data_IF_541303379365
#
_entry.id   IF_541303379365
#
_cell.length_a   1.000
_cell.length_b   1.000
_cell.length_c   1.000
_cell.angle_alpha   90.00
_cell.angle_beta   90.00
_cell.angle_gamma   90.00
#
_symmetry.space_group_name_H-M   'P 1'
#
loop_
_entity.id
_entity.type
_entity.pdbx_description
1 polymer ?
#
# COMPACT_ATOMS: atom_id res chain seq x y z
N UNK A 1 5.26 -14.16 -18.84
CA UNK A 1 4.72 -13.41 -18.17
C UNK A 1 5.04 -13.49 -16.75
N UNK A 2 4.88 -12.34 -15.64
CA UNK A 2 6.01 -12.61 -14.50
C UNK A 2 5.13 -12.87 -13.28
N UNK A 3 4.34 -13.77 -13.16
CA UNK A 3 3.44 -13.99 -11.90
C UNK A 3 4.04 -13.76 -11.02
N UNK A 4 3.15 -13.23 -9.79
CA UNK A 4 3.67 -12.75 -8.23
C UNK A 4 3.06 -14.58 -7.89
N UNK A 5 4.41 -15.00 -7.26
CA UNK A 5 4.22 -15.87 -6.85
C UNK A 5 3.74 -15.98 -5.29
N UNK A 6 2.87 -16.95 -4.84
CA UNK A 6 2.69 -17.12 -3.49
C UNK A 6 3.59 -17.12 -2.50
N UNK A 7 4.00 -16.83 -1.63
CA UNK A 7 4.50 -16.97 -0.27
C UNK A 7 4.50 -18.04 0.30
N UNK A 8 5.47 -19.04 1.11
CA UNK A 8 5.04 -20.21 1.57
C UNK A 8 4.30 -19.67 2.56
N UNK A 9 3.70 -20.84 3.33
CA UNK A 9 3.22 -20.28 4.41
C UNK A 9 3.49 -19.95 5.32
N UNK A 10 4.24 -20.32 5.61
CA UNK A 10 5.64 -20.32 6.70
C UNK A 10 5.68 -18.34 6.95
N UNK A 11 5.64 -17.59 6.21
CA UNK A 11 5.88 -16.35 5.48
C UNK A 11 4.68 -15.42 5.83
N UNK A 12 3.44 -16.45 5.90
CA UNK A 12 1.87 -15.63 6.11
C UNK A 12 1.21 -15.59 7.57
N UNK A 13 0.44 -14.99 7.91
CA UNK A 13 0.15 -15.42 9.56
C UNK A 13 -1.39 -14.46 9.71
N UNK A 14 -2.74 -14.52 9.93
CA UNK A 14 -3.61 -14.12 9.91
C UNK A 14 -3.51 -12.76 11.39
N UNK A 15 -4.35 -11.80 10.66
CA UNK A 15 -4.62 -11.00 12.04
C UNK A 15 -4.44 -10.85 13.33
N UNK A 16 -4.27 -10.40 13.94
CA UNK A 16 -3.56 -10.46 15.14
C UNK A 16 -2.23 -12.24 15.70
N UNK A 17 -2.12 -12.36 14.48
CA UNK A 17 -0.95 -13.16 14.77
C UNK A 17 0.65 -12.58 14.15
N UNK A 18 1.83 -13.41 14.61
CA UNK A 18 2.82 -13.39 13.78
C UNK A 18 3.75 -14.45 13.65
N UNK A 19 4.73 -14.40 12.76
CA UNK A 19 5.26 -15.58 12.59
C UNK A 19 6.81 -15.25 13.19
N UNK A 20 6.39 -16.29 14.06
CA UNK A 20 7.98 -16.94 14.89
C UNK A 20 8.65 -17.38 13.90
N UNK A 21 9.74 -16.81 13.07
CA UNK A 21 11.16 -17.66 12.80
C UNK A 21 11.98 -18.45 13.96
N UNK A 22 12.44 -19.60 12.91
CA UNK A 22 13.35 -20.58 13.27
C UNK A 22 14.08 -20.01 14.43
N UNK A 23 14.59 -20.22 15.57
CA UNK A 23 15.70 -19.86 16.67
C UNK A 23 16.15 -20.60 17.57
N UNK A 24 17.33 -20.43 18.29
CA UNK A 24 17.79 -21.40 19.39
C UNK A 24 17.20 -21.11 20.54
N UNK A 25 17.03 -21.27 20.91
CA UNK A 25 16.64 -21.00 22.78
C UNK A 25 17.90 -21.61 23.93
N UNK A 26 17.91 -21.39 24.66
CA UNK A 26 18.50 -21.45 25.99
C UNK A 26 17.50 -21.78 27.50
N UNK A 27 17.44 -22.97 27.67
CA UNK A 27 16.64 -23.50 29.02
C UNK A 27 17.58 -23.01 29.97
N UNK A 28 17.14 -22.44 31.04
CA UNK A 28 17.01 -22.48 32.40
C UNK A 28 18.46 -23.26 33.19
N UNK A 29 18.51 -24.02 32.69
CA UNK A 29 19.31 -24.87 32.87
C UNK A 29 20.42 -25.09 31.73
N UNK A 30 20.64 -24.47 30.84
CA UNK A 30 22.07 -23.93 30.01
C UNK A 30 21.56 -25.02 28.41
N UNK A 31 20.27 -25.65 28.48
CA UNK A 31 20.40 -26.57 27.27
C UNK A 31 19.59 -25.57 26.55
N UNK A 32 20.62 -26.05 25.18
CA UNK A 32 20.51 -25.29 24.03
C UNK A 32 19.42 -26.17 23.11
N UNK A 33 17.97 -26.09 22.88
CA UNK A 33 17.45 -26.46 22.03
C UNK A 33 16.74 -25.59 20.64
N UNK A 34 15.98 -26.32 19.84
CA UNK A 34 15.44 -25.22 17.90
C UNK A 34 14.10 -25.19 18.50
N UNK A 35 13.72 -23.66 18.55
CA UNK A 35 12.49 -23.57 17.82
C UNK A 35 12.00 -23.58 16.62
N UNK A 36 10.96 -24.76 16.16
CA UNK A 36 10.68 -24.52 14.61
C UNK A 36 9.70 -23.12 14.31
N UNK A 37 9.96 -22.84 13.23
CA UNK A 37 9.12 -21.59 12.56
C UNK A 37 7.85 -22.47 12.84
N UNK A 38 6.93 -21.11 13.66
CA UNK A 38 5.18 -21.35 13.32
C UNK A 38 4.72 -20.12 14.03
N UNK A 39 3.41 -20.08 13.75
CA UNK A 39 2.32 -18.77 14.00
C UNK A 39 2.27 -18.92 15.44
N UNK A 40 1.99 -17.56 16.04
CA UNK A 40 1.13 -17.16 17.34
C UNK A 40 1.20 -16.35 17.42
N UNK A 41 -0.26 -16.27 18.49
CA UNK A 41 -1.19 -15.16 18.81
C UNK A 41 -0.27 -13.65 19.38
N UNK A 42 -0.85 -13.16 19.31
CA UNK A 42 -0.09 -11.92 19.63
C UNK A 42 -0.49 -11.26 20.95
N UNK A 43 0.02 -11.43 21.98
CA UNK A 43 -0.57 -10.97 23.52
C UNK A 43 -0.94 -9.44 23.58
N UNK A 44 -2.10 -9.37 23.91
CA UNK A 44 -3.25 -8.25 23.68
C UNK A 44 -3.57 -7.94 22.43
N UNK A 45 -4.32 -6.58 22.46
CA UNK A 45 -5.03 -6.44 21.45
C UNK A 45 -4.13 -5.78 20.43
N UNK A 46 -3.27 -5.97 19.26
CA UNK A 46 -2.23 -5.49 18.97
C UNK A 46 -3.39 -4.81 17.35
N UNK A 47 -3.79 -3.96 16.56
CA UNK A 47 -4.50 -3.80 15.87
C UNK A 47 -3.82 -3.37 14.74
N UNK A 48 -2.46 -3.82 14.67
CA UNK A 48 -1.26 -3.61 13.98
C UNK A 48 -1.33 -4.30 12.61
N UNK A 49 -1.40 -4.35 11.72
CA UNK A 49 -0.90 -5.34 10.45
C UNK A 49 0.41 -5.26 10.32
N UNK A 50 0.71 -6.39 10.54
CA UNK A 50 2.61 -6.80 9.66
C UNK A 50 2.19 -7.36 8.49
N UNK A 51 3.32 -7.36 8.12
CA UNK A 51 3.77 -7.58 6.48
C UNK A 51 3.32 -9.06 6.42
N UNK A 52 3.20 -9.69 7.42
CA UNK A 52 2.43 -11.47 7.15
C UNK A 52 1.42 -11.53 7.09
N UNK A 53 0.74 -10.52 7.96
CA UNK A 53 -0.58 -10.24 8.13
C UNK A 53 -1.29 -9.55 6.44
N UNK A 54 -0.78 -9.34 5.50
CA UNK A 54 -1.02 -8.57 4.69
C UNK A 54 -0.98 -9.41 3.69
N UNK A 55 0.14 -10.18 3.22
CA UNK A 55 0.19 -10.85 2.53
C UNK A 55 -0.90 -12.19 2.82
N UNK A 56 -1.52 -12.51 4.23
CA UNK A 56 -2.25 -13.56 4.47
C UNK A 56 -3.60 -13.13 3.82
N UNK A 57 -3.81 -11.78 4.31
CA UNK A 57 -5.37 -11.41 3.93
C UNK A 57 -5.48 -11.54 2.31
N UNK A 58 -4.62 -11.15 1.60
CA UNK A 58 -4.49 -11.03 0.10
C UNK A 58 -4.81 -12.71 -0.11
N UNK A 59 -3.46 -13.32 0.12
CA UNK A 59 -3.74 -14.70 -0.90
C UNK A 59 -4.80 -15.51 0.21
N UNK A 60 -5.91 -15.42 1.24
CA UNK A 60 -6.43 -15.98 1.14
C UNK A 60 -7.89 -15.34 1.19
N UNK A 61 -7.96 -14.11 0.49
CA UNK A 61 -9.04 -13.15 -0.06
C UNK A 61 -9.06 -13.37 -1.00
N UNK A 62 -10.43 -13.12 -1.84
CA UNK A 62 -11.07 -13.29 -3.07
C UNK A 62 -10.00 -12.58 -4.08
N UNK A 63 -9.57 -12.78 -5.10
CA UNK A 63 -8.97 -12.33 -6.40
C UNK A 63 -9.20 -12.72 -7.66
N UNK A 64 -10.44 -12.76 -7.54
CA UNK A 64 -11.40 -13.10 -9.03
C UNK A 64 -12.08 -11.55 -9.26
N UNK A 65 -10.49 -10.57 -9.97
CA UNK A 65 -11.28 -9.27 -10.16
C UNK A 65 -11.17 -9.11 -12.32
N UNK A 66 -11.93 -8.37 -12.50
CA UNK A 66 -11.71 -8.10 -14.07
C UNK A 66 -10.49 -7.36 -14.05
N UNK A 67 -9.81 -7.36 -15.59
CA UNK A 67 -8.96 -6.84 -15.76
C UNK A 67 -9.10 -5.30 -16.22
N UNK A 68 -8.06 -4.34 -15.08
CA UNK A 68 -8.11 -2.55 -15.17
C UNK A 68 -7.71 -2.62 -16.60
N UNK A 69 -7.08 -3.43 -17.04
CA UNK A 69 -6.33 -2.36 -18.98
C UNK A 69 -5.26 -2.23 -18.86
N UNK A 70 -4.80 -1.31 -19.71
CA UNK A 70 -3.14 -0.76 -19.64
C UNK A 70 -3.11 0.39 -19.29
N UNK A 71 -1.98 1.19 -18.91
CA UNK A 71 -1.89 2.63 -18.74
C UNK A 71 -1.31 2.71 -20.13
N UNK A 72 -1.66 4.23 -20.73
CA UNK A 72 -1.30 4.77 -22.06
C UNK A 72 0.39 4.97 -21.90
N UNK A 73 1.23 4.13 -23.02
CA UNK A 73 2.30 4.26 -22.68
C UNK A 73 3.03 3.56 -21.87
N UNK A 74 2.11 2.66 -21.22
CA UNK A 74 3.09 1.33 -20.52
C UNK A 74 2.55 -0.16 -21.40
N UNK A 75 3.50 -0.97 -20.72
CA UNK A 75 2.86 -2.50 -20.90
C UNK A 75 1.80 -2.66 -19.95
N UNK A 76 0.83 -3.76 -20.55
CA UNK A 76 -0.32 -3.88 -19.39
C UNK A 76 -0.67 -4.63 -17.96
N UNK A 77 1.14 -4.80 -17.35
CA UNK A 77 0.99 -5.68 -16.04
C UNK A 77 -0.33 -5.77 -15.35
N UNK A 78 -1.17 -6.98 -15.92
CA UNK A 78 -1.99 -7.45 -15.20
C UNK A 78 -1.67 -8.10 -13.83
N UNK A 79 -0.34 -8.67 -13.22
CA UNK A 79 -0.08 -8.88 -12.31
C UNK A 79 -0.68 -8.20 -11.25
N UNK A 80 -0.58 -6.67 -11.56
CA UNK A 80 -0.89 -6.13 -10.09
C UNK A 80 -2.55 -5.74 -10.12
N UNK A 81 -3.35 -6.36 -11.39
CA UNK A 81 -4.65 -5.84 -11.01
C UNK A 81 -5.71 -6.31 -10.26
N UNK A 82 -5.54 -7.98 -9.72
CA UNK A 82 -5.80 -8.13 -8.47
C UNK A 82 -5.26 -7.72 -7.40
N UNK A 83 -4.45 -7.54 -7.20
CA UNK A 83 -3.87 -6.54 -5.78
C UNK A 83 -4.40 -5.49 -5.68
N UNK A 84 -4.45 -4.76 -6.98
CA UNK A 84 -4.72 -3.09 -6.74
C UNK A 84 -6.50 -3.11 -6.16
N UNK A 85 -7.41 -4.13 -7.00
CA UNK A 85 -8.69 -4.15 -7.01
C UNK A 85 -9.04 -4.65 -5.33
N UNK A 86 -8.28 -5.71 -5.04
CA UNK A 86 -8.43 -6.24 -3.47
C UNK A 86 -8.29 -5.27 -2.56
N UNK A 87 -7.36 -4.52 -2.50
CA UNK A 87 -6.56 -3.75 -1.10
C UNK A 87 -7.94 -2.62 -1.22
N UNK A 88 -8.08 -1.90 -2.40
CA UNK A 88 -8.84 -0.94 -3.14
C UNK A 88 -10.34 -1.01 -1.92
N UNK A 89 -10.75 -2.70 -2.79
CA UNK A 89 -12.39 -2.86 -2.07
C UNK A 89 -11.70 -3.44 -0.18
N UNK A 90 -10.55 -4.07 0.07
CA UNK A 90 -10.42 -4.07 1.18
C UNK A 90 -10.51 -2.86 2.13
N UNK A 91 -9.94 -1.82 1.82
CA UNK A 91 -9.98 -0.57 3.03
C UNK A 91 -11.12 0.11 2.80
N UNK A 92 -12.09 -0.06 1.73
CA UNK A 92 -13.20 0.60 1.86
C UNK A 92 -14.58 -0.20 2.50
N UNK A 93 -14.77 -1.58 2.87
CA UNK A 93 -14.85 -2.29 3.81
C UNK A 93 -14.12 -2.17 4.85
N UNK A 94 -13.04 -1.80 5.22
CA UNK A 94 -12.61 -1.38 6.52
C UNK A 94 -13.24 0.08 7.12
N UNK A 95 -13.84 0.43 6.06
CA UNK A 95 -14.74 2.12 6.49
C UNK A 95 -13.68 2.92 6.44
N UNK A 96 -12.65 2.85 5.58
CA UNK A 96 -11.43 4.05 5.35
C UNK A 96 -11.86 4.49 4.27
N UNK A 97 -11.85 6.52 4.37
CA UNK A 97 -12.87 7.05 3.69
C UNK A 97 -11.77 7.00 2.21
N UNK A 98 -12.69 7.34 1.04
CA UNK A 98 -11.45 8.07 -0.21
C UNK A 98 -12.75 8.77 -0.81
N UNK A 99 -12.08 9.17 -1.69
CA UNK A 99 -12.83 10.23 -2.57
C UNK A 99 -13.51 9.80 -3.87
N UNK A 100 -14.76 10.38 -3.77
CA UNK A 100 -15.58 9.96 -4.99
C UNK A 100 -15.18 9.82 -6.49
N UNK A 101 -15.06 8.87 -6.92
CA UNK A 101 -14.48 8.94 -8.42
C UNK A 101 -13.45 7.83 -7.88
N UNK A 102 -12.30 7.49 -7.26
CA UNK A 102 -11.67 6.95 -6.94
C UNK A 102 -11.97 4.97 -7.76
N UNK A 103 -11.10 5.04 -8.83
CA UNK A 103 -11.09 3.72 -9.35
C UNK A 103 -9.87 2.72 -9.25
N UNK A 104 -9.99 1.60 -9.20
CA UNK A 104 -8.58 1.14 -9.74
C UNK A 104 -7.30 1.08 -11.07
N UNK A 105 -7.89 2.24 -11.90
CA UNK A 105 -7.46 2.28 -12.99
C UNK A 105 -6.48 3.54 -12.57
N UNK A 106 -6.70 4.24 -11.91
CA UNK A 106 -6.48 5.81 -11.36
C UNK A 106 -5.32 5.20 -10.30
N UNK A 107 -5.11 4.00 -9.33
CA UNK A 107 -4.03 3.63 -8.54
C UNK A 107 -3.37 2.90 -9.88
N UNK A 108 -3.75 2.43 -10.75
CA UNK A 108 -2.50 1.76 -11.56
C UNK A 108 -1.92 2.62 -12.79
N UNK A 109 -2.26 4.20 -13.00
CA UNK A 109 -1.95 5.18 -13.05
C UNK A 109 -0.80 5.43 -11.89
N UNK A 110 -0.94 5.43 -10.86
CA UNK A 110 -0.20 6.06 -9.87
C UNK A 110 1.06 5.40 -10.24
N UNK A 111 1.21 4.03 -9.87
CA UNK A 111 1.81 2.83 -9.73
C UNK A 111 2.73 3.42 -11.59
N UNK A 112 1.74 3.56 -12.30
CA UNK A 112 3.04 3.84 -13.94
C UNK A 112 4.01 5.26 -13.34
N UNK A 113 3.59 6.44 -13.17
CA UNK A 113 4.13 7.43 -12.70
C UNK A 113 5.12 7.12 -11.50
N UNK A 114 4.66 6.65 -10.49
CA UNK A 114 5.60 6.65 -9.64
C UNK A 114 6.93 5.63 -9.59
N UNK A 115 6.78 4.53 -10.54
CA UNK A 115 7.89 3.53 -10.22
C UNK A 115 7.90 2.95 -11.59
N UNK A 116 6.92 2.92 -13.20
CA UNK A 116 7.14 2.40 -14.62
C UNK A 116 6.97 1.08 -14.26
N UNK A 117 6.13 1.02 -12.83
CA UNK A 117 5.96 -0.70 -12.44
C UNK A 117 7.04 -1.43 -12.02
N UNK A 118 7.82 -0.71 -11.86
CA UNK A 118 9.56 -1.48 -11.04
C UNK A 118 9.18 -1.34 -9.63
N UNK A 119 8.93 -2.84 -9.20
CA UNK A 119 8.31 -3.02 -7.16
C UNK A 119 9.78 -3.80 -6.64
N UNK A 120 10.94 -3.63 -7.43
CA UNK A 120 12.07 -3.13 -6.89
C UNK A 120 12.99 -1.46 -7.00
N UNK A 121 12.06 -1.25 -7.41
CA UNK A 121 12.53 0.87 -7.19
C UNK A 121 12.89 1.06 -5.92
N UNK A 122 14.07 1.79 -5.42
CA UNK A 122 14.54 2.59 -4.37
C UNK A 122 15.02 3.85 -4.88
N UNK A 123 14.14 5.23 -4.87
CA UNK A 123 15.03 6.28 -4.83
C UNK A 123 15.69 6.39 -3.88
N UNK A 124 17.00 7.09 -3.97
CA UNK A 124 18.05 7.03 -2.43
C UNK A 124 18.14 8.89 -3.37
N UNK A 125 17.03 9.86 -2.18
CA UNK A 125 16.95 11.40 -2.29
C UNK A 125 18.46 11.54 -0.62
N UNK A 126 18.55 12.73 -0.88
CA UNK A 126 20.26 12.78 0.51
C UNK A 126 19.25 12.84 1.57
N UNK A 127 17.75 12.75 1.98
CA UNK A 127 17.30 12.60 3.55
C UNK A 127 15.98 11.82 3.11
N UNK A 128 15.83 10.66 1.81
CA UNK A 128 14.69 10.02 1.69
C UNK A 128 14.80 8.94 0.89
N UNK A 129 14.49 8.00 1.20
CA UNK A 129 14.09 7.05 0.11
C UNK A 129 12.72 6.04 0.09
N UNK A 130 12.03 6.94 -1.31
CA UNK A 130 10.93 6.10 -1.70
C UNK A 130 11.35 4.72 -2.18
N UNK A 131 10.27 4.23 -1.68
CA UNK A 131 10.37 2.36 -2.12
C UNK A 131 8.93 1.64 -2.91
N UNK A 132 9.75 1.01 -3.85
CA UNK A 132 8.16 0.04 -4.35
C UNK A 132 7.42 0.75 -5.33
N UNK A 133 6.47 0.49 -5.72
CA UNK A 133 5.46 0.89 -6.62
C UNK A 133 4.95 2.08 -6.50
N UNK A 134 4.20 2.08 -5.46
CA UNK A 134 3.43 3.70 -4.62
C UNK A 134 4.86 4.50 -4.30
N UNK A 135 5.80 4.02 -4.41
CA UNK A 135 6.97 5.43 -3.61
C UNK A 135 6.61 5.64 -2.19
N UNK A 136 6.51 4.62 -1.21
CA UNK A 136 6.46 5.14 -0.15
C UNK A 136 7.86 5.32 1.01
N UNK A 137 7.69 6.50 1.30
CA UNK A 137 8.82 6.86 2.34
C UNK A 137 8.86 6.05 3.88
N UNK A 138 9.71 5.95 4.26
CA UNK A 138 10.43 5.59 5.92
C UNK A 138 9.45 6.66 6.78
N UNK A 139 9.12 7.90 6.69
CA UNK A 139 8.47 9.07 7.42
C UNK A 139 7.03 8.38 7.03
N UNK A 140 6.24 7.97 6.18
CA UNK A 140 4.38 7.32 5.81
C UNK A 140 4.67 6.26 6.79
N UNK A 141 5.41 5.32 6.59
CA UNK A 141 5.31 4.16 7.43
C UNK A 141 5.30 4.79 9.00
N UNK A 142 6.26 5.48 9.50
CA UNK A 142 6.26 6.01 11.25
C UNK A 142 4.86 6.44 11.36
N UNK A 143 3.95 6.66 10.40
CA UNK A 143 2.57 7.84 10.41
C UNK A 143 1.73 6.72 10.47
N UNK A 144 1.69 5.80 9.34
CA UNK A 144 0.94 4.78 9.38
C UNK A 144 0.95 3.34 10.74
N UNK A 145 2.28 3.48 11.05
CA UNK A 145 1.95 2.73 12.30
C UNK A 145 1.79 3.54 13.54
N UNK A 146 1.07 4.43 13.60
CA UNK A 146 0.28 5.45 14.73
C UNK A 146 1.55 6.00 15.33
N UNK A 147 3.07 6.21 14.89
CA UNK A 147 3.41 7.02 16.03
C UNK A 147 3.26 8.35 15.65
N UNK A 148 3.07 9.41 16.23
CA UNK A 148 3.33 10.72 16.04
C UNK A 148 4.54 11.35 15.77
N UNK A 149 4.75 11.88 14.77
CA UNK A 149 5.41 12.76 14.67
C UNK A 149 4.89 14.45 14.55
N UNK A 150 5.62 15.13 15.61
CA UNK A 150 5.18 16.86 15.53
C UNK A 150 3.67 17.17 15.57
N UNK A 151 3.21 16.58 16.40
CA UNK A 151 1.65 16.59 16.75
C UNK A 151 0.89 16.58 15.30
N UNK A 152 1.36 16.08 14.24
CA UNK A 152 0.19 15.51 13.28
C UNK A 152 -0.44 14.48 13.61
N UNK A 153 -1.98 14.84 13.01
CA UNK A 153 -2.95 13.82 12.91
C UNK A 153 -2.68 12.99 12.66
N UNK A 154 -2.93 11.66 13.48
CA UNK A 154 -2.82 10.44 13.60
C UNK A 154 -3.54 9.73 12.55
N UNK A 155 -3.19 8.43 12.35
CA UNK A 155 -3.58 8.14 11.14
C UNK A 155 -5.13 7.10 11.97
N UNK A 156 -5.93 7.23 11.33
CA UNK A 156 -7.16 6.51 12.33
C UNK A 156 -7.16 4.82 12.32
N UNK A 157 -7.17 4.66 13.54
CA UNK A 157 -7.61 2.59 13.13
C UNK A 157 -6.37 2.09 11.88
N UNK A 158 -6.68 1.01 11.77
CA UNK A 158 -5.75 0.19 10.73
C UNK A 158 -4.47 0.35 10.32
N UNK A 159 -3.77 0.48 11.94
CA UNK A 159 -2.32 0.63 12.09
C UNK A 159 -0.97 -0.46 11.10
N UNK A 160 -0.31 -0.03 10.30
CA UNK A 160 0.83 -0.79 9.62
C UNK A 160 1.85 -1.02 10.19
N UNK A 161 2.80 -1.91 10.65
CA UNK A 161 3.50 -2.05 11.07
C UNK A 161 4.74 -2.62 10.49
N UNK A 162 5.70 -1.45 9.74
CA UNK A 162 6.13 -2.38 8.33
C UNK A 162 7.62 -1.58 7.91
N UNK A 163 8.55 -2.21 7.60
CA UNK A 163 9.92 -1.63 7.24
C UNK A 163 10.12 -1.69 5.66
N UNK A 164 11.06 -0.32 5.38
CA UNK A 164 10.91 0.00 4.15
C UNK A 164 11.45 -1.45 3.18
N UNK A 165 11.89 -2.75 3.80
CA UNK A 165 12.53 -3.99 3.10
C UNK A 165 11.20 -4.57 2.94
N UNK A 166 10.04 -4.67 3.31
CA UNK A 166 8.88 -4.87 3.42
C UNK A 166 7.94 -4.72 1.88
N UNK A 167 8.26 -3.02 1.61
CA UNK A 167 7.76 -2.52 0.52
C UNK A 167 8.26 -3.35 -0.75
N UNK A 168 9.18 -4.02 -1.06
CA UNK A 168 9.88 -4.63 -2.30
C UNK A 168 8.73 -5.51 -2.39
N UNK A 169 8.10 -5.91 -1.64
CA UNK A 169 6.82 -6.75 -2.23
C UNK A 169 5.57 -6.25 -2.79
N UNK A 170 5.21 -6.63 -3.45
CA UNK A 170 4.00 -5.56 -4.52
C UNK A 170 2.78 -5.74 -3.78
N UNK A 171 2.42 -6.75 -2.98
CA UNK A 171 1.09 -6.94 -2.68
C UNK A 171 1.06 -6.01 -1.13
N UNK A 172 2.00 -5.66 -0.28
CA UNK A 172 2.31 -5.05 0.58
C UNK A 172 2.33 -3.70 0.59
N UNK A 173 3.22 -3.11 -0.68
CA UNK A 173 3.52 -1.70 -1.27
C UNK A 173 2.16 -1.32 -1.63
N UNK A 174 1.40 -1.93 -2.32
CA UNK A 174 0.09 -1.66 -3.08
C UNK A 174 -0.93 -1.24 -1.88
N UNK A 175 -0.82 -2.37 -0.79
CA UNK A 175 -1.99 -2.38 0.02
C UNK A 175 -1.70 -1.24 1.53
N UNK A 176 0.19 -0.56 1.24
CA UNK A 176 0.46 0.59 2.11
C UNK A 176 0.09 1.69 1.24
N UNK A 177 0.23 1.66 0.25
CA UNK A 177 -0.01 3.25 -0.98
C UNK A 177 -1.42 3.54 -0.81
N UNK A 178 -2.25 2.75 -1.28
CA UNK A 178 -3.84 2.89 -0.84
C UNK A 178 -4.34 3.48 0.03
N UNK A 179 -3.70 2.62 1.02
CA UNK A 179 -4.09 3.11 2.27
C UNK A 179 -3.55 4.66 3.39
N UNK A 180 -2.08 4.83 2.41
CA UNK A 180 -1.78 6.26 2.76
C UNK A 180 -2.75 7.22 2.07
N UNK A 181 -3.62 6.51 0.50
CA UNK A 181 -4.31 7.75 -0.07
C UNK A 181 -5.32 8.11 0.42
N UNK A 182 -5.83 7.05 1.58
CA UNK A 182 -7.30 7.11 2.02
C UNK A 182 -7.01 8.47 3.25
N UNK A 183 -5.36 8.06 4.10
CA UNK A 183 -4.88 8.94 5.14
C UNK A 183 -5.08 10.20 4.43
N UNK A 184 -4.19 10.74 2.99
CA UNK A 184 -4.54 11.70 2.69
C UNK A 184 -5.72 12.51 2.12
N UNK A 185 -6.56 11.68 2.05
CA UNK A 185 -7.87 12.00 1.85
C UNK A 185 -9.00 12.26 3.45
N UNK A 186 -8.53 11.75 4.19
CA UNK A 186 -9.25 11.66 5.70
C UNK A 186 -8.32 13.36 6.16
N UNK A 187 -7.30 13.25 5.75
CA UNK A 187 -6.69 14.66 6.67
C UNK A 187 -7.45 15.64 5.43
N UNK A 188 -7.56 15.91 4.62
CA UNK A 188 -8.38 17.00 3.60
C UNK A 188 -9.63 17.09 3.93
N UNK A 189 -10.67 15.92 4.39
CA UNK A 189 -11.68 16.03 4.98
C UNK A 189 -11.86 16.95 6.58
N UNK A 190 -10.73 16.80 6.97
CA UNK A 190 -10.31 17.44 8.54
C UNK A 190 -10.02 18.60 8.06
N UNK A 191 -9.48 18.79 7.17
CA UNK A 191 -9.05 20.19 7.34
C UNK A 191 -10.04 21.20 7.07
N UNK A 192 -9.84 22.98 7.79
CA UNK A 192 -10.90 24.21 7.63
C UNK A 192 -10.40 24.64 6.18
N UNK A 193 -9.41 24.37 6.23
CA UNK A 193 -8.52 25.89 5.11
C UNK A 193 -8.57 25.31 3.81
N UNK A 194 -8.79 24.15 3.50
CA UNK A 194 -8.84 23.50 1.82
C UNK A 194 -10.31 22.85 1.63
N UNK A 195 -10.49 24.09 0.71
CA UNK A 195 -11.96 24.18 0.14
C UNK A 195 -12.63 23.13 -1.09
N UNK A 196 -11.64 22.66 -1.91
CA UNK A 196 -11.64 21.64 -2.67
C UNK A 196 -11.31 19.65 -1.69
N UNK A 197 -11.91 19.28 -1.59
CA UNK A 197 -12.01 17.50 -0.99
C UNK A 197 -12.31 17.04 -1.76
N UNK A 198 -11.94 16.66 -2.98
CA UNK A 198 -12.19 16.22 -3.98
C UNK A 198 -10.73 14.92 -4.62
N UNK A 199 -11.27 14.26 -5.29
CA UNK A 199 -10.01 13.10 -6.01
C UNK A 199 -8.68 13.96 -6.44
N UNK A 200 -8.95 14.95 -6.91
CA UNK A 200 -7.76 15.65 -7.67
C UNK A 200 -6.90 16.30 -6.90
N UNK A 201 -7.51 16.75 -5.40
CA UNK A 201 -6.71 17.28 -4.39
C UNK A 201 -6.01 16.25 -3.35
N UNK A 202 -6.77 14.73 -3.25
CA UNK A 202 -6.02 13.99 -3.07
C UNK A 202 -4.67 13.47 -3.38
N UNK A 203 -5.06 13.57 -4.66
CA UNK A 203 -3.51 12.94 -5.37
C UNK A 203 -2.50 14.40 -5.46
N UNK A 204 -3.02 15.29 -5.65
CA UNK A 204 -1.86 16.55 -5.37
C UNK A 204 -1.51 16.15 -3.71
N UNK A 205 -1.94 15.95 -2.66
CA UNK A 205 -1.61 15.58 -1.19
C UNK A 205 -1.19 14.44 -1.40
N UNK A 206 -1.27 13.26 -1.82
CA UNK A 206 -0.20 11.90 -1.70
C UNK A 206 1.05 12.35 -2.45
N UNK A 207 1.06 12.87 -3.47
CA UNK A 207 2.96 13.65 -3.25
C UNK A 207 3.20 14.68 -2.15
N UNK A 208 2.66 16.05 -2.57
CA UNK A 208 3.11 17.19 -1.69
C UNK A 208 1.64 18.27 -1.91
N UNK A 209 1.84 18.93 -0.95
CA UNK A 209 0.52 19.66 -0.73
C UNK A 209 1.23 21.44 -1.30
N UNK A 210 1.69 21.59 -2.84
CA UNK A 210 2.19 22.41 -3.31
C UNK A 210 2.10 22.67 -4.47
N UNK A 211 3.27 23.23 -5.08
CA UNK A 211 2.85 23.72 -6.93
C UNK A 211 3.65 22.15 -7.37
N UNK A 212 4.44 21.38 -6.74
CA UNK A 212 4.91 20.44 -7.92
C UNK A 212 3.46 19.47 -7.15
N UNK A 213 2.83 19.43 -6.41
CA UNK A 213 2.26 18.48 -5.96
C UNK A 213 0.55 18.68 -6.92
N UNK A 214 0.87 19.90 -7.52
CA UNK A 214 -0.43 20.48 -8.55
C UNK A 214 0.12 19.26 -9.84
N UNK A 215 1.25 19.79 -10.87
CA UNK A 215 1.85 19.21 -11.23
C UNK A 215 1.65 18.09 -11.60
N UNK A 216 2.23 17.52 -10.60
CA UNK A 216 1.72 15.79 -10.50
C UNK A 216 0.64 15.27 -10.68
N UNK A 217 -0.47 16.15 -10.19
CA UNK A 217 -1.95 15.49 -10.51
C UNK A 217 -2.19 16.01 -11.29
N UNK A 218 -2.17 17.08 -12.24
CA UNK A 218 -2.44 16.76 -13.54
C UNK A 218 -1.78 16.12 -14.44
N UNK A 219 -0.42 15.67 -14.14
CA UNK A 219 0.22 14.84 -15.19
C UNK A 219 -0.15 13.56 -15.00
N UNK A 220 -0.55 12.60 -13.70
CA UNK A 220 -1.77 11.56 -13.42
C UNK A 220 -2.88 11.54 -13.81
N UNK A 221 -4.03 12.55 -13.74
CA UNK A 221 -5.05 13.18 -14.34
C UNK A 221 -4.98 13.14 -16.12
N UNK A 222 -4.13 13.48 -16.62
CA UNK A 222 -4.49 13.73 -18.06
C UNK A 222 -3.76 12.37 -18.54
N UNK A 223 -2.77 11.55 -17.77
CA UNK A 223 -2.71 9.98 -18.20
C UNK A 223 -3.62 9.27 -17.42
N UNK A 224 -4.10 9.43 -17.12
CA UNK A 224 -5.52 8.38 -16.30
C UNK A 224 -6.59 8.96 -17.54
N UNK A 225 -6.77 9.81 -18.05
CA UNK A 225 -8.34 10.33 -19.16
C UNK A 225 -7.74 9.46 -20.40
N UNK A 226 -6.09 9.69 -20.89
CA UNK A 226 -5.39 9.14 -22.10
C UNK A 226 -5.80 7.37 -21.74
N UNK A 227 -5.80 7.28 -20.88
CA UNK A 227 -5.56 5.73 -20.54
C UNK A 227 -7.60 4.94 -20.25
N UNK A 228 -8.34 5.95 -20.27
CA UNK A 228 -9.84 5.75 -20.45
C UNK A 228 -9.85 5.28 -21.50
N UNK A 229 -10.26 6.14 -22.46
CA UNK A 229 -10.32 6.50 -23.93
C UNK A 229 -10.34 5.45 -24.92
N UNK A 230 -9.01 4.45 -24.51
CA UNK A 230 -8.81 3.08 -25.08
C UNK A 230 -9.79 2.03 -24.53
N UNK A 231 -10.35 2.20 -23.77
CA UNK A 231 -10.98 1.20 -23.06
C UNK A 231 -12.46 1.16 -23.99
N UNK A 232 -13.14 2.63 -24.56
CA UNK A 232 -13.87 2.40 -25.17
C UNK A 232 -14.24 1.63 -26.78
N UNK A 233 -14.49 0.73 -27.10
CA UNK A 233 -14.45 -0.03 -28.07
C UNK A 233 -14.75 1.23 -29.21
N UNK A 234 -13.95 0.81 -30.48
CA UNK A 234 -13.67 1.87 -31.42
C UNK A 234 -14.97 1.51 -32.16
N UNK A 235 -15.98 2.18 -32.26
CA UNK A 235 -16.93 1.98 -32.69
C UNK A 235 -17.39 1.61 -34.13
#
# INVERSE_FOLDING_TARGET
MSFIKRPPTLKMAPPGSHVVKRHVKVSHKGVKYYVKAHIRKNRGKNEKLLPENLLYLYWHGDQDYPPIGAVKGFAEFPEFDSIIQFWLNFWKEQGLPFPEGLDPLLIKVIIAKESSFRSQIRTKAKNSSATGLMQILQSTLYRLEGVPENNFVEVQGHFLQLKLGDLADPVINIATGIRWLSHKYYLLMKSKEVKRKDLYSTVKYYHQWNTHGETYADEIFKLYHDSLDKRLPVP
#
